data_IF_599681585817
#
_entry.id   IF_599681585817
#
_cell.length_a   1.000
_cell.length_b   1.000
_cell.length_c   1.000
_cell.angle_alpha   90.00
_cell.angle_beta   90.00
_cell.angle_gamma   90.00
#
_symmetry.space_group_name_H-M   'P 1'
#
loop_
_entity.id
_entity.type
_entity.pdbx_description
1 polymer ?
#
# COMPACT_ATOMS: atom_id res chain seq x y z
N UNK A 1 -14.88 -21.51 -15.44
CA UNK A 1 -13.94 -20.24 -16.19
C UNK A 1 -12.85 -20.65 -16.49
N UNK A 2 -12.24 -20.60 -17.70
CA UNK A 2 -10.58 -20.36 -17.70
C UNK A 2 -10.26 -19.08 -17.27
N UNK A 3 -9.66 -19.30 -16.17
CA UNK A 3 -9.34 -18.19 -15.58
C UNK A 3 -7.89 -17.53 -16.90
N UNK A 4 -8.22 -16.27 -17.15
CA UNK A 4 -7.03 -15.43 -18.38
C UNK A 4 -5.53 -16.14 -17.60
N UNK A 5 -4.75 -16.06 -18.66
CA UNK A 5 -3.66 -16.26 -18.24
C UNK A 5 -2.89 -14.87 -17.75
N UNK A 6 -2.30 -15.00 -16.55
CA UNK A 6 -2.50 -13.84 -16.12
C UNK A 6 -1.11 -13.06 -16.93
N UNK A 7 -0.07 -13.45 -17.45
CA UNK A 7 1.07 -12.99 -18.33
C UNK A 7 -0.24 -11.77 -19.51
N UNK A 8 -1.01 -12.56 -20.33
CA UNK A 8 -1.63 -11.80 -21.30
C UNK A 8 -2.82 -10.70 -20.22
N UNK A 9 -3.01 -10.54 -19.66
CA UNK A 9 -3.77 -9.54 -18.56
C UNK A 9 -3.00 -8.58 -18.58
N UNK A 10 -1.53 -8.93 -17.96
CA UNK A 10 -0.49 -7.93 -17.80
C UNK A 10 -0.02 -7.03 -19.15
N UNK A 11 0.09 -7.93 -19.61
CA UNK A 11 0.87 -7.23 -20.87
C UNK A 11 -0.52 -6.39 -22.03
N UNK A 12 -1.63 -7.23 -21.60
CA UNK A 12 -2.75 -6.43 -22.21
C UNK A 12 -3.11 -4.65 -21.57
N UNK A 13 -3.19 -4.88 -20.37
CA UNK A 13 -3.19 -3.54 -18.84
C UNK A 13 -1.91 -2.66 -19.34
N UNK A 14 -0.89 -3.37 -19.77
CA UNK A 14 0.45 -2.25 -19.99
C UNK A 14 0.18 -1.38 -21.29
N UNK A 15 -0.58 -1.53 -22.11
CA UNK A 15 -0.93 -1.54 -23.33
C UNK A 15 -2.20 0.25 -23.25
N UNK A 16 -2.32 0.36 -21.98
CA UNK A 16 -3.09 1.26 -21.35
C UNK A 16 -2.19 2.37 -21.30
N UNK A 17 -3.24 3.72 -21.51
CA UNK A 17 -2.58 5.23 -21.31
C UNK A 17 -2.19 4.82 -19.67
N UNK A 18 -1.28 5.56 -19.57
CA UNK A 18 -1.03 5.94 -17.85
C UNK A 18 -2.21 6.06 -17.03
N UNK A 19 -3.20 6.68 -17.13
CA UNK A 19 -4.30 7.41 -16.62
C UNK A 19 -5.12 6.03 -16.49
N UNK A 20 -5.47 5.89 -17.66
CA UNK A 20 -6.15 4.57 -17.70
C UNK A 20 -5.76 3.19 -16.85
N UNK A 21 -4.07 2.89 -16.75
CA UNK A 21 -3.63 2.06 -15.93
C UNK A 21 -3.86 2.37 -14.47
N UNK A 22 -3.70 3.70 -14.23
CA UNK A 22 -4.02 4.46 -12.74
C UNK A 22 -5.60 4.14 -12.51
N UNK A 23 -6.46 4.31 -13.29
CA UNK A 23 -8.00 3.85 -12.75
C UNK A 23 -7.85 1.91 -12.73
N UNK A 24 -7.24 1.07 -13.60
CA UNK A 24 -7.32 -0.11 -13.42
C UNK A 24 -6.62 -0.40 -11.99
N UNK A 25 -5.82 0.47 -12.08
CA UNK A 25 -5.01 -0.31 -10.40
C UNK A 25 -5.79 -0.12 -9.20
N UNK A 26 -6.71 1.18 -9.35
CA UNK A 26 -7.59 1.52 -8.24
C UNK A 26 -8.42 0.81 -8.05
N UNK A 27 -9.30 0.05 -9.10
CA UNK A 27 -10.27 -0.84 -9.59
C UNK A 27 -10.01 -2.12 -8.92
N UNK A 28 -8.11 -2.59 -9.09
CA UNK A 28 -8.50 -3.90 -8.45
C UNK A 28 -8.12 -3.62 -7.65
N UNK A 29 -6.99 -2.65 -6.82
CA UNK A 29 -6.80 -2.48 -5.22
C UNK A 29 -8.38 -2.73 -4.41
N UNK A 30 -8.84 -1.79 -4.56
CA UNK A 30 -10.51 -1.60 -4.14
C UNK A 30 -11.26 -2.88 -4.34
N UNK A 31 -10.80 -3.98 -5.37
CA UNK A 31 -11.33 -5.36 -5.38
C UNK A 31 -11.32 -6.29 -3.84
N UNK A 32 -10.13 -6.03 -3.34
CA UNK A 32 -9.36 -6.86 -2.31
C UNK A 32 -9.78 -6.44 -0.98
N UNK A 33 -10.18 -4.90 -1.12
CA UNK A 33 -10.77 -4.81 0.28
C UNK A 33 -12.16 -5.61 0.95
N UNK A 34 -12.04 -6.25 1.79
CA UNK A 34 -12.71 -7.13 2.36
C UNK A 34 -13.77 -6.75 3.68
N UNK A 35 -14.12 -7.22 4.15
CA UNK A 35 -15.74 -6.98 5.17
C UNK A 35 -15.22 -6.26 6.55
N UNK A 36 -13.40 -6.46 6.69
CA UNK A 36 -12.92 -5.32 7.97
C UNK A 36 -12.09 -4.36 7.46
N UNK A 37 -12.15 -3.98 6.42
CA UNK A 37 -11.74 -2.51 5.81
C UNK A 37 -11.70 -1.57 6.60
N UNK A 38 -12.94 -1.15 6.85
CA UNK A 38 -13.37 -0.17 7.68
C UNK A 38 -12.16 -0.27 9.20
N UNK A 39 -12.36 -1.70 9.59
CA UNK A 39 -11.66 -1.67 10.95
C UNK A 39 -10.27 -1.07 10.74
N UNK A 40 -9.53 -1.72 9.80
CA UNK A 40 -8.35 -1.29 9.53
C UNK A 40 -8.05 0.32 9.15
N UNK A 41 -8.64 0.55 8.14
CA UNK A 41 -8.93 2.45 8.18
C UNK A 41 -8.86 3.08 9.04
N UNK A 42 -10.06 2.86 10.14
CA UNK A 42 -9.70 3.58 11.43
C UNK A 42 -8.48 3.18 12.60
N UNK A 43 -7.90 1.70 12.84
CA UNK A 43 -6.74 1.78 13.20
C UNK A 43 -5.55 2.41 12.53
N UNK A 44 -5.53 1.99 11.32
CA UNK A 44 -4.52 3.52 10.66
C UNK A 44 -4.94 4.89 10.91
N UNK A 45 -5.57 5.60 11.16
CA UNK A 45 -6.14 6.71 11.26
C UNK A 45 -5.73 7.20 12.66
N UNK A 46 -6.07 6.50 13.79
CA UNK A 46 -5.77 6.16 15.18
C UNK A 46 -3.96 6.07 15.02
N UNK A 47 -3.73 5.33 14.31
CA UNK A 47 -1.71 5.04 14.28
C UNK A 47 -1.03 6.55 13.86
N UNK A 48 -1.53 6.97 13.06
CA UNK A 48 -1.02 7.96 12.27
C UNK A 48 -1.32 8.67 13.40
N UNK A 49 -2.21 9.42 13.81
CA UNK A 49 -2.37 10.65 14.33
C UNK A 49 -1.71 10.47 15.96
N UNK A 50 -1.03 9.09 16.77
CA UNK A 50 -0.52 8.74 17.50
C UNK A 50 0.71 9.41 17.16
N UNK A 51 1.73 8.64 15.87
CA UNK A 51 2.88 8.80 15.52
C UNK A 51 3.31 10.23 15.00
N UNK A 52 1.80 11.27 14.20
CA UNK A 52 2.26 12.71 14.54
C UNK A 52 2.25 13.42 15.82
N UNK A 53 1.22 13.30 16.53
CA UNK A 53 1.51 13.52 18.20
C UNK A 53 3.14 13.40 18.73
N UNK A 54 3.33 12.15 18.88
CA UNK A 54 4.78 11.51 19.06
C UNK A 54 6.24 12.09 18.73
N UNK A 55 6.01 12.74 17.47
CA UNK A 55 6.58 12.95 16.73
C UNK A 55 7.29 14.73 17.17
N UNK A 56 5.32 15.26 16.70
CA UNK A 56 5.27 16.95 17.74
C UNK A 56 5.97 16.96 19.12
N UNK A 57 5.65 15.87 19.97
CA UNK A 57 6.09 16.48 21.29
C UNK A 57 7.38 15.73 21.52
N UNK A 58 8.00 15.60 20.37
CA UNK A 58 9.53 14.96 20.93
C UNK A 58 9.59 13.43 21.48
N UNK A 59 8.15 12.83 21.66
CA UNK A 59 8.16 11.48 22.63
C UNK A 59 9.33 10.41 22.07
N UNK A 60 9.34 10.77 20.55
CA UNK A 60 10.02 9.48 19.86
C UNK A 60 11.26 10.54 19.03
N UNK A 61 12.58 9.33 18.85
CA UNK A 61 13.20 10.95 17.95
C UNK A 61 13.03 9.62 16.21
N UNK A 62 12.46 10.02 15.25
CA UNK A 62 12.44 9.59 14.69
C UNK A 62 13.56 9.43 13.53
N UNK A 63 13.57 8.06 12.78
CA UNK A 63 14.71 7.61 12.05
C UNK A 63 14.56 8.14 10.27
N UNK A 64 15.66 8.14 9.73
CA UNK A 64 15.90 8.67 8.29
C UNK A 64 14.81 7.24 7.63
N UNK A 65 13.43 7.93 6.48
CA UNK A 65 13.11 6.30 5.80
C UNK A 65 14.09 5.10 5.00
N UNK A 66 14.94 5.86 4.61
CA UNK A 66 15.85 4.94 3.89
C UNK A 66 16.44 3.71 4.93
N UNK A 67 16.72 4.12 6.10
CA UNK A 67 17.24 2.93 6.88
C UNK A 67 16.13 1.91 7.60
N UNK A 68 15.05 2.39 7.25
CA UNK A 68 13.92 1.65 7.87
C UNK A 68 13.84 0.85 6.62
N UNK A 69 13.37 0.68 5.37
CA UNK A 69 13.63 0.53 4.28
C UNK A 69 14.52 -0.35 4.16
N UNK A 70 15.90 -0.11 4.28
CA UNK A 70 17.33 -1.26 4.38
C UNK A 70 16.53 -2.11 5.73
N UNK A 71 16.68 -1.60 6.87
CA UNK A 71 16.18 -3.10 7.55
C UNK A 71 15.62 -3.94 7.72
N UNK A 72 14.16 -3.61 6.73
CA UNK A 72 13.28 -4.66 6.15
C UNK A 72 13.64 -5.48 5.03
N UNK A 73 14.49 -5.01 4.02
CA UNK A 73 14.82 -5.79 3.22
C UNK A 73 15.97 -6.93 4.04
N UNK A 74 16.86 -6.42 5.06
CA UNK A 74 17.84 -7.67 5.91
C UNK A 74 16.97 -8.12 6.36
N UNK A 75 15.46 -8.21 6.72
CA UNK A 75 14.74 -9.12 7.79
C UNK A 75 14.06 -10.18 6.59
N UNK A 76 13.74 -9.85 5.21
CA UNK A 76 13.18 -10.79 4.50
C UNK A 76 14.01 -11.57 3.61
N UNK A 77 15.39 -11.73 3.90
CA UNK A 77 16.58 -12.63 3.46
C UNK A 77 16.48 -13.66 4.69
#
# INVERSE_FOLDING_TARGET
MSDPNFDTLLESALTLSPHLRAILAERLLSSLDNFKQSEVDEAWATEVDRCFEEIQSGTVTPIPGEEVLKALEERRR
#
